data_IF_421086458826
#
_entry.id   IF_421086458826
#
_cell.length_a   1.000
_cell.length_b   1.000
_cell.length_c   1.000
_cell.angle_alpha   90.00
_cell.angle_beta   90.00
_cell.angle_gamma   90.00
#
_symmetry.space_group_name_H-M   'P 1'
#
loop_
_entity.id
_entity.type
_entity.pdbx_description
1 polymer ?
#
# COMPACT_ATOMS: atom_id res chain seq x y z
N UNK A 1 0.18 15.24 4.46
CA UNK A 1 1.03 13.75 4.54
C UNK A 1 0.54 12.68 3.44
N UNK A 2 1.00 11.76 3.10
CA UNK A 2 -0.08 10.08 2.53
C UNK A 2 0.41 9.45 3.36
N UNK A 3 -1.19 8.15 3.72
CA UNK A 3 -1.08 7.72 4.84
C UNK A 3 -1.72 6.40 4.56
N UNK A 4 -0.82 5.44 4.70
CA UNK A 4 -1.42 3.80 4.61
C UNK A 4 -1.73 3.20 6.05
N UNK A 5 -2.64 2.64 6.49
CA UNK A 5 -3.08 2.20 7.21
C UNK A 5 -3.85 1.39 7.47
N UNK A 6 -3.79 0.31 8.75
CA UNK A 6 -4.65 -0.86 8.78
C UNK A 6 -5.42 -1.15 9.96
N UNK A 7 -6.38 -1.68 10.07
CA UNK A 7 -7.47 -2.16 11.15
C UNK A 7 -6.88 -3.58 11.91
N UNK A 8 -6.94 -2.79 13.39
CA UNK A 8 -6.40 -3.86 14.69
C UNK A 8 -6.41 -5.50 14.25
N UNK A 9 -7.80 -6.14 13.51
CA UNK A 9 -7.80 -7.32 13.46
C UNK A 9 -6.98 -7.66 12.23
N UNK A 10 -6.75 -6.65 11.12
CA UNK A 10 -6.42 -7.32 9.87
C UNK A 10 -5.47 -8.43 10.14
N UNK A 11 -5.38 -9.28 9.35
CA UNK A 11 -5.10 -10.96 9.42
C UNK A 11 -5.46 -11.77 10.57
N UNK A 12 -5.51 -11.68 11.59
CA UNK A 12 -6.45 -12.63 12.30
C UNK A 12 -7.51 -12.78 12.00
N UNK A 13 -8.86 -12.77 11.10
CA UNK A 13 -9.67 -13.20 10.60
C UNK A 13 -10.46 -12.85 9.69
N UNK A 14 -10.68 -14.15 8.88
CA UNK A 14 -11.08 -13.85 7.25
C UNK A 14 -11.69 -12.59 7.09
N UNK A 15 -11.95 -12.27 5.41
CA UNK A 15 -11.95 -10.84 5.38
C UNK A 15 -11.20 -9.21 5.75
N UNK A 16 -10.33 -9.91 6.79
CA UNK A 16 -10.51 -8.37 7.30
C UNK A 16 -8.92 -7.97 7.16
N UNK A 17 -8.41 -7.42 5.49
CA UNK A 17 -7.31 -7.04 4.85
C UNK A 17 -8.17 -5.74 4.20
N UNK A 18 -8.81 -4.92 5.14
CA UNK A 18 -8.49 -3.41 4.35
C UNK A 18 -7.62 -2.41 4.60
N UNK A 19 -7.15 -1.78 3.52
CA UNK A 19 -5.55 -0.62 3.84
C UNK A 19 -6.78 0.64 3.39
N UNK A 20 -6.50 1.58 4.14
CA UNK A 20 -6.83 3.24 4.73
C UNK A 20 -5.63 3.84 3.85
N UNK A 21 -6.10 4.40 2.43
CA UNK A 21 -5.02 5.40 2.62
C UNK A 21 -5.57 6.89 2.81
N UNK A 22 -5.07 8.08 3.65
CA UNK A 22 -5.38 9.12 4.05
C UNK A 22 -4.57 10.20 3.52
N UNK A 23 -4.83 11.32 2.93
CA UNK A 23 -4.81 12.46 2.71
C UNK A 23 -5.29 13.57 2.69
N UNK A 24 -4.88 15.22 1.88
CA UNK A 24 -5.40 15.86 2.00
C UNK A 24 -5.71 15.95 0.54
N UNK A 25 -7.18 15.91 0.16
CA UNK A 25 -7.42 15.80 -0.84
C UNK A 25 -7.08 16.88 -2.46
N UNK A 26 -6.56 16.69 -3.02
CA UNK A 26 -6.59 17.84 -4.27
C UNK A 26 -7.86 18.33 -5.02
N UNK A 27 -8.74 17.71 -4.93
CA UNK A 27 -10.12 18.05 -5.53
C UNK A 27 -10.60 19.45 -4.19
N UNK A 28 -10.77 19.47 -3.03
CA UNK A 28 -11.27 20.22 -2.24
C UNK A 28 -10.72 20.63 -0.95
N UNK A 29 -9.21 20.48 -1.29
CA UNK A 29 -8.61 20.46 0.08
C UNK A 29 -8.50 20.10 1.67
N UNK A 30 -9.72 19.06 1.65
CA UNK A 30 -10.04 18.63 2.72
C UNK A 30 -9.22 17.62 3.18
N UNK A 31 -9.78 16.61 4.23
CA UNK A 31 -9.38 15.46 4.61
C UNK A 31 -9.91 14.32 3.70
N UNK A 32 -9.06 13.79 2.52
CA UNK A 32 -10.06 12.62 2.56
C UNK A 32 -9.54 11.65 2.68
N UNK A 33 -10.30 10.04 2.33
CA UNK A 33 -9.77 8.39 2.42
C UNK A 33 -10.11 8.13 1.24
N UNK A 34 -9.27 6.83 0.63
CA UNK A 34 -9.71 5.89 0.27
C UNK A 34 -9.32 4.59 0.61
N UNK A 35 -10.14 3.35 -0.03
CA UNK A 35 -10.13 2.27 0.29
C UNK A 35 -9.34 1.25 -0.43
N UNK A 36 -8.60 0.71 0.17
CA UNK A 36 -8.37 -0.97 -1.06
C UNK A 36 -8.49 -2.42 0.02
N UNK A 37 -9.57 -3.25 -0.74
CA UNK A 37 -9.14 -4.52 -0.42
C UNK A 37 -7.92 -5.19 -0.94
N UNK A 38 -7.83 -6.87 -0.73
CA UNK A 38 -6.65 -7.46 -1.07
C UNK A 38 -5.25 -7.35 -0.32
N UNK A 39 -4.08 -8.22 -0.66
CA UNK A 39 -3.05 -8.19 0.00
C UNK A 39 -2.16 -7.02 0.85
N UNK A 40 -2.56 -6.05 0.59
CA UNK A 40 -1.83 -5.07 0.72
C UNK A 40 -1.68 -4.86 2.46
N UNK A 41 -3.12 -4.65 2.99
CA UNK A 41 -2.51 -4.75 4.27
C UNK A 41 -2.21 -6.14 5.02
N UNK A 42 -2.38 -7.30 4.77
CA UNK A 42 -1.78 -8.24 5.03
C UNK A 42 0.07 -8.37 5.67
N UNK A 43 0.16 -7.40 3.81
CA UNK A 43 1.52 -7.64 3.76
C UNK A 43 2.31 -6.42 4.59
N UNK A 44 1.48 -5.29 4.94
CA UNK A 44 1.67 -4.49 6.02
C UNK A 44 1.66 -5.25 7.43
N UNK A 45 0.91 -5.95 7.80
CA UNK A 45 0.58 -6.87 8.84
C UNK A 45 2.11 -7.67 9.57
N UNK A 46 2.32 -8.03 7.45
CA UNK A 46 3.93 -9.07 7.90
C UNK A 46 5.25 -7.96 7.80
N UNK A 47 4.87 -6.89 7.66
CA UNK A 47 6.05 -6.02 7.65
C UNK A 47 5.87 -5.48 9.35
N UNK A 48 5.01 -5.77 10.22
CA UNK A 48 5.16 -5.21 11.49
C UNK A 48 4.66 -3.95 11.51
N UNK A 49 3.92 -3.46 10.45
CA UNK A 49 3.28 -1.92 10.38
C UNK A 49 2.19 -1.70 10.79
N UNK A 50 1.58 -1.26 11.57
CA UNK A 50 0.38 -0.62 11.59
C UNK A 50 -0.50 0.79 10.79
N UNK A 51 0.50 1.08 10.32
CA UNK A 51 0.54 2.41 9.36
C UNK A 51 2.14 2.80 8.80
N UNK A 52 2.14 3.37 7.89
CA UNK A 52 3.18 4.33 7.18
C UNK A 52 2.34 5.32 6.56
N UNK A 53 3.62 6.55 7.37
CA UNK A 53 3.52 7.90 6.99
C UNK A 53 4.44 8.32 6.44
N UNK A 54 4.06 8.96 5.01
CA UNK A 54 4.81 9.59 4.00
C UNK A 54 4.72 11.11 4.01
N UNK A 55 6.16 12.00 4.25
CA UNK A 55 5.74 13.01 4.57
C UNK A 55 6.93 13.58 3.54
N UNK A 56 6.69 15.22 3.18
CA UNK A 56 7.73 15.70 1.94
C UNK A 56 7.85 14.96 0.32
N UNK A 57 8.83 15.33 -0.17
CA UNK A 57 8.75 15.44 -2.05
C UNK A 57 10.32 15.00 -1.91
N UNK A 58 10.38 13.49 -2.58
CA UNK A 58 11.53 13.22 -3.12
C UNK A 58 11.94 13.97 -3.80
N UNK A 59 14.03 14.61 -4.18
CA UNK A 59 13.89 15.40 -5.59
C UNK A 59 13.98 14.71 -7.12
N UNK A 60 13.61 13.66 -7.05
CA UNK A 60 13.37 13.02 -8.70
C UNK A 60 12.15 11.79 -8.39
N UNK A 61 11.85 11.18 -9.35
CA UNK A 61 10.98 10.30 -9.04
C UNK A 61 11.54 8.81 -9.05
N UNK A 62 10.97 8.52 -7.72
CA UNK A 62 11.72 7.55 -6.54
C UNK A 62 10.57 6.22 -6.32
N UNK A 63 10.96 5.08 -5.81
CA UNK A 63 10.26 4.36 -5.25
C UNK A 63 10.68 3.81 -3.61
N UNK A 64 9.84 3.73 -3.07
CA UNK A 64 10.04 3.33 -1.88
C UNK A 64 9.55 1.87 -1.54
N UNK A 65 10.95 0.75 -1.12
CA UNK A 65 10.72 -0.47 -0.58
C UNK A 65 11.20 -0.41 0.84
N UNK A 66 10.30 -1.29 1.57
CA UNK A 66 9.97 -1.78 3.15
C UNK A 66 9.45 -2.95 3.44
N UNK A 67 10.30 -2.88 4.35
CA UNK A 67 9.81 -4.46 5.14
C UNK A 67 10.08 -4.25 6.49
N UNK A 68 10.04 -5.12 7.64
CA UNK A 68 10.29 -5.38 8.73
C UNK A 68 11.07 -5.07 9.29
N UNK A 69 12.17 -5.02 8.67
CA UNK A 69 13.85 -4.56 8.99
C UNK A 69 14.42 -3.75 7.67
N UNK A 70 14.17 -2.99 6.91
CA UNK A 70 14.85 -2.12 5.97
C UNK A 70 13.51 -1.33 5.19
N UNK A 71 14.11 -0.39 4.78
CA UNK A 71 13.29 1.06 4.35
C UNK A 71 14.48 1.66 3.27
N UNK A 72 14.25 1.36 2.23
CA UNK A 72 14.97 1.89 0.77
C UNK A 72 14.26 3.03 0.14
N UNK A 73 14.38 4.03 -0.31
CA UNK A 73 14.67 5.20 -1.53
C UNK A 73 15.50 4.67 -2.16
N UNK A 74 14.86 4.17 -3.48
CA UNK A 74 15.60 4.03 -4.97
C UNK A 74 14.94 5.46 -5.86
N UNK A 75 16.32 6.35 -7.06
CA UNK A 75 15.73 6.86 -8.13
C UNK A 75 14.89 6.27 -8.91
N UNK A 76 14.23 6.11 -9.63
CA UNK A 76 13.42 5.66 -10.76
C UNK A 76 13.29 5.89 -11.65
N UNK A 77 13.71 7.30 -11.97
CA UNK A 77 13.91 8.41 -13.04
C UNK A 77 13.47 7.60 -14.74
N UNK A 78 13.85 6.36 -14.92
CA UNK A 78 13.65 5.35 -15.71
C UNK A 78 12.24 5.09 -16.26
N UNK A 79 11.15 5.11 -15.21
CA UNK A 79 9.94 4.72 -14.66
C UNK A 79 9.16 5.26 -15.19
N UNK A 80 9.64 6.68 -15.36
CA UNK A 80 8.49 8.11 -15.68
C UNK A 80 7.85 7.77 -16.77
N UNK A 81 6.20 8.34 -16.90
CA UNK A 81 5.60 7.85 -18.01
C UNK A 81 5.44 5.91 -18.17
N UNK A 82 5.76 5.28 -17.22
CA UNK A 82 5.48 4.21 -17.91
C UNK A 82 3.70 3.58 -17.21
N UNK A 83 2.98 3.04 -17.59
CA UNK A 83 1.61 1.99 -17.24
C UNK A 83 2.22 1.32 -15.85
N UNK A 84 1.13 1.57 -15.28
CA UNK A 84 0.72 0.71 -13.84
C UNK A 84 1.08 -0.79 -14.05
N UNK A 85 0.84 -1.53 -15.32
CA UNK A 85 1.13 -3.10 -15.17
C UNK A 85 2.58 -3.34 -15.77
N UNK A 86 3.33 -1.86 -16.72
CA UNK A 86 4.69 -2.12 -16.75
C UNK A 86 5.43 -1.93 -15.52
N UNK A 87 5.30 -0.94 -15.29
CA UNK A 87 6.09 -0.27 -13.60
C UNK A 87 5.79 -1.24 -12.34
N UNK A 88 4.67 -1.82 -12.15
CA UNK A 88 4.54 -3.06 -11.65
C UNK A 88 5.72 -4.08 -11.45
N UNK A 89 5.62 -4.48 -12.92
CA UNK A 89 6.21 -5.82 -13.15
C UNK A 89 7.91 -5.23 -12.54
N UNK A 90 8.36 -4.25 -13.09
CA UNK A 90 9.93 -3.48 -12.96
C UNK A 90 9.94 -3.71 -11.67
N UNK A 91 8.85 -2.66 -10.50
CA UNK A 91 8.96 -2.94 -9.70
C UNK A 91 9.47 -4.62 -8.66
N UNK A 92 8.44 -5.29 -9.22
CA UNK A 92 9.16 -6.75 -8.87
C UNK A 92 10.02 -7.44 -9.02
N UNK A 93 10.69 -6.77 -10.12
CA UNK A 93 12.25 -7.36 -10.15
C UNK A 93 13.29 -6.64 -9.48
N UNK A 94 13.54 -5.24 -9.56
CA UNK A 94 14.11 -4.52 -8.78
C UNK A 94 14.24 -4.37 -7.45
N UNK A 95 13.02 -4.79 -6.82
CA UNK A 95 13.31 -4.82 -5.47
C UNK A 95 12.57 -6.08 -5.58
N UNK A 96 13.53 -7.35 -5.09
CA UNK A 96 13.36 -8.60 -4.46
C UNK A 96 13.35 -8.77 -3.00
N UNK A 97 13.06 -10.12 -2.59
CA UNK A 97 12.40 -10.20 -1.65
C UNK A 97 11.86 -11.55 -1.13
N UNK A 98 11.53 -11.83 -0.32
CA UNK A 98 10.75 -13.25 0.59
C UNK A 98 9.29 -12.73 0.84
N UNK A 99 8.74 -13.48 0.82
CA UNK A 99 7.69 -13.55 2.21
C UNK A 99 6.16 -12.92 0.52
N UNK A 100 5.13 -12.14 1.75
CA UNK A 100 4.16 -11.42 1.21
C UNK A 100 4.99 -10.57 0.57
N UNK A 101 4.25 -10.01 -0.66
CA UNK A 101 4.28 -8.99 -1.31
C UNK A 101 3.69 -7.98 -2.03
N UNK A 102 3.39 -6.83 -1.51
CA UNK A 102 2.42 -5.60 -2.09
C UNK A 102 2.92 -4.76 -2.84
N UNK A 103 2.45 -4.04 -3.73
CA UNK A 103 2.95 -3.00 -4.90
C UNK A 103 1.97 -1.96 -4.80
N UNK A 104 2.12 -0.75 -4.38
CA UNK A 104 1.50 0.30 -4.39
C UNK A 104 1.83 0.75 -5.64
N UNK A 105 1.23 1.82 -7.02
CA UNK A 105 1.98 2.79 -7.56
C UNK A 105 1.13 3.42 -8.37
N UNK A 106 1.53 4.26 -9.04
CA UNK A 106 0.62 5.46 -9.82
C UNK A 106 1.44 5.51 -11.66
N UNK A 107 0.13 5.49 -12.29
CA UNK A 107 0.54 6.15 -14.17
C UNK A 107 0.84 7.13 -14.56
N UNK A 108 0.75 7.71 -15.47
CA UNK A 108 1.20 8.83 -15.78
C UNK A 108 0.24 9.90 -14.97
N UNK A 109 -0.93 9.85 -15.06
CA UNK A 109 -1.97 9.96 -14.70
C UNK A 109 -1.35 10.83 -13.39
N UNK A 110 -1.21 9.99 -12.38
CA UNK A 110 -0.83 10.42 -11.58
C UNK A 110 1.05 11.41 -11.09
N UNK A 111 1.34 10.89 -11.77
CA UNK A 111 2.51 12.07 -12.23
C UNK A 111 2.36 12.87 -12.51
N UNK A 112 1.76 13.25 -13.37
CA UNK A 112 1.45 14.67 -13.89
C UNK A 112 -0.13 15.54 -12.80
N UNK A 113 -0.19 14.71 -11.50
CA UNK A 113 -0.91 15.04 -10.71
C UNK A 113 -2.48 15.38 -10.95
N UNK A 114 -2.92 14.47 -11.87
CA UNK A 114 -4.16 14.75 -12.39
C UNK A 114 -5.02 14.60 -11.57
N UNK A 115 -5.71 15.38 -10.40
CA UNK A 115 -6.84 15.26 -8.93
C UNK A 115 -7.94 13.99 -9.22
N UNK A 116 -8.33 13.28 -10.43
CA UNK A 116 -8.98 11.62 -10.81
C UNK A 116 -7.66 10.48 -10.49
N UNK A 117 -6.86 11.15 -10.57
CA UNK A 117 -5.46 9.66 -10.54
C UNK A 117 -5.41 8.96 -9.34
N UNK A 118 -5.78 7.24 -9.69
CA UNK A 118 -5.88 6.85 -8.10
C UNK A 118 -3.82 5.78 -8.05
N UNK A 119 -4.38 5.34 -6.75
CA UNK A 119 -3.62 4.47 -6.23
C UNK A 119 -3.54 3.14 -6.73
N UNK A 120 -2.84 2.17 -7.80
CA UNK A 120 -2.87 1.31 -8.00
C UNK A 120 -2.37 -0.16 -7.03
N UNK A 121 -3.17 -0.56 -6.43
CA UNK A 121 -2.35 -1.73 -5.50
C UNK A 121 -2.74 -3.12 -6.11
N UNK A 122 -1.49 -3.78 -5.97
CA UNK A 122 -0.91 -5.29 -6.46
C UNK A 122 -1.77 -5.33 -8.50
N UNK A 123 -2.58 -6.09 -8.68
CA UNK A 123 -2.80 -6.54 -10.17
C UNK A 123 -4.17 -5.48 -10.37
N UNK A 124 -5.56 -5.50 -9.24
CA UNK A 124 -6.55 -5.43 -9.41
C UNK A 124 -7.18 -4.26 -8.75
N UNK A 125 -6.78 -4.00 -7.67
CA UNK A 125 -7.14 -3.31 -6.90
C UNK A 125 -6.26 -1.95 -6.64
N UNK A 126 -7.26 -0.69 -6.00
CA UNK A 126 -7.09 0.43 -6.84
C UNK A 126 -7.11 1.66 -5.30
N UNK A 127 -6.83 2.49 -4.79
CA UNK A 127 -7.61 4.06 -4.25
C UNK A 127 -8.15 4.51 -5.10
N UNK A 128 -9.19 4.69 -5.37
CA UNK A 128 -10.01 5.25 -6.96
C UNK A 128 -10.81 6.57 -6.21
N UNK A 129 -10.19 6.84 -4.94
CA UNK A 129 -11.30 8.20 -4.72
C UNK A 129 -10.68 9.26 -4.24
N UNK A 130 -10.97 10.67 -4.59
CA UNK A 130 -10.68 11.86 -4.11
C UNK A 130 -9.01 12.40 -4.70
N UNK A 131 -8.30 11.09 -5.41
CA UNK A 131 -7.08 12.08 -6.18
C UNK A 131 -5.56 11.67 -5.20
N UNK A 132 -5.83 9.87 -4.49
CA UNK A 132 -4.62 10.08 -3.95
C UNK A 132 -3.15 9.55 -5.15
N UNK A 133 -3.35 8.88 -6.15
CA UNK A 133 -2.52 9.23 -6.63
C UNK A 133 -1.90 10.43 -7.30
N UNK A 134 -2.92 11.47 -7.22
CA UNK A 134 -1.92 12.68 -7.63
C UNK A 134 -0.88 13.46 -6.38
N UNK A 135 -1.47 13.23 -5.20
CA UNK A 135 -0.92 12.97 -3.91
C UNK A 135 0.53 12.66 -3.97
N UNK A 136 0.39 11.10 -4.03
CA UNK A 136 1.75 10.15 -4.54
C UNK A 136 2.50 10.88 -5.20
N UNK A 137 2.02 11.28 -6.47
CA UNK A 137 2.93 11.86 -7.81
C UNK A 137 3.36 13.14 -6.87
N UNK A 138 2.90 13.84 -6.77
CA UNK A 138 2.99 15.48 -5.59
C UNK A 138 4.16 15.28 -5.47
N UNK A 139 4.28 14.17 -4.59
CA UNK A 139 5.73 13.46 -4.03
C UNK A 139 6.98 13.28 -4.42
N UNK A 140 7.08 12.58 -5.62
CA UNK A 140 8.04 12.16 -6.90
C UNK A 140 7.89 10.48 -6.12
N UNK A 141 6.76 10.11 -5.95
CA UNK A 141 6.82 8.48 -5.61
C UNK A 141 6.33 7.75 -6.83
N UNK A 142 6.95 6.98 -7.48
CA UNK A 142 5.94 6.39 -8.63
C UNK A 142 5.33 4.83 -7.88
N UNK A 143 5.82 4.25 -6.92
CA UNK A 143 5.53 3.37 -6.01
C UNK A 143 6.12 3.24 -4.77
N UNK A 144 5.39 2.15 -3.78
CA UNK A 144 5.56 1.71 -2.65
C UNK A 144 5.85 0.18 -3.05
N UNK A 145 6.86 -0.77 -2.49
CA UNK A 145 7.09 -2.14 -1.94
C UNK A 145 7.02 -2.22 -0.66
N UNK A 146 5.95 -2.97 -0.70
CA UNK A 146 5.55 -3.49 1.12
C UNK A 146 5.93 -5.02 0.83
N UNK A 147 7.32 -5.35 1.68
CA UNK A 147 7.76 -6.82 1.86
C UNK A 147 6.87 -7.05 3.51
N UNK A 148 6.01 -8.06 3.30
CA UNK A 148 5.67 -9.13 4.52
C UNK A 148 6.74 -10.07 4.67
N UNK A 149 8.20 -9.49 4.77
CA UNK A 149 8.83 -10.43 5.43
C UNK A 149 9.25 -10.94 6.94
N UNK A 150 8.49 -10.24 7.97
CA UNK A 150 7.69 -10.97 9.06
C UNK A 150 6.93 -11.79 9.12
N UNK A 151 6.62 -12.13 10.44
CA UNK A 151 5.72 -13.33 10.93
C UNK A 151 4.72 -12.64 12.05
N UNK A 152 3.57 -12.38 12.66
CA UNK A 152 2.90 -12.29 13.65
C UNK A 152 2.09 -13.26 14.21
N UNK A 153 2.26 -13.61 15.70
CA UNK A 153 2.05 -13.73 16.65
C UNK A 153 0.19 -14.17 16.09
N UNK A 154 -0.50 -15.09 16.41
CA UNK A 154 -2.06 -15.31 16.89
C UNK A 154 -2.14 -15.42 18.28
N UNK A 155 -2.99 -14.90 18.52
CA UNK A 155 -3.75 -14.87 20.01
C UNK A 155 -2.93 -16.52 20.28
N UNK A 156 -2.71 -16.29 21.82
CA UNK A 156 -2.40 -17.71 22.53
C UNK A 156 -3.85 -18.39 23.53
N UNK A 157 -4.02 -19.59 23.27
CA UNK A 157 -5.12 -20.32 23.68
C UNK A 157 -6.36 -21.01 23.09
N UNK A 158 -7.20 -21.65 23.51
CA UNK A 158 -8.17 -22.05 22.38
C UNK A 158 -9.72 -21.22 21.89
N UNK A 159 -9.73 -20.39 22.65
CA UNK A 159 -10.50 -19.76 22.66
C UNK A 159 -10.73 -18.90 20.94
N UNK A 160 -9.16 -18.05 20.83
CA UNK A 160 -8.85 -17.88 19.39
C UNK A 160 -9.54 -18.50 18.05
N UNK A 161 -9.17 -20.12 18.18
CA UNK A 161 -9.76 -21.00 16.65
C UNK A 161 -11.01 -21.10 16.75
N UNK A 162 -11.29 -21.57 18.04
CA UNK A 162 -13.24 -21.53 18.19
C UNK A 162 -13.91 -20.28 17.52
N UNK A 163 -13.26 -18.85 18.02
CA UNK A 163 -14.51 -17.47 16.91
C UNK A 163 -13.49 -17.69 15.86
N UNK A 164 -12.52 -17.80 15.34
CA UNK A 164 -11.89 -17.96 13.96
C UNK A 164 -12.80 -18.92 13.06
N UNK A 165 -13.09 -19.98 13.62
CA UNK A 165 -13.99 -20.72 12.76
C UNK A 165 -15.51 -20.21 13.30
N UNK A 166 -15.88 -19.80 14.00
CA UNK A 166 -16.73 -19.36 13.93
C UNK A 166 -17.82 -17.99 13.11
N UNK A 167 -16.65 -17.54 13.17
CA UNK A 167 -16.47 -16.37 11.78
C UNK A 167 -16.40 -16.56 10.91
N UNK A 168 -15.76 -17.44 10.29
CA UNK A 168 -15.35 -18.46 9.16
C UNK A 168 -16.91 -18.89 8.81
N UNK A 169 -17.68 -19.57 9.10
CA UNK A 169 -18.98 -20.69 8.85
C UNK A 169 -19.91 -19.43 9.13
N UNK A 170 -20.05 -17.85 9.34
CA UNK A 170 -20.10 -16.75 8.70
C UNK A 170 -20.73 -16.37 7.78
N UNK A 171 -19.79 -16.63 6.83
CA UNK A 171 -18.92 -16.24 5.46
C UNK A 171 -19.51 -17.02 3.83
#
# INVERSE_FOLDING_TARGET
PLIFAIGPLTGYFPLMSKTVCAFKSPYHDQYGESHAGGRSALTLRFADLDALVIQGRSRRLSCLSLGSRHLEVRETGFMEGMDVFTAGRLMRRIFPGSGHRSILRIGPAGEAGLATACINADSFRHFGRLGGGAVMGNKNLKGIVIQGDGSFLLPPGREYPKLFKTVHNLL
#
